data_IF_107643340886
#
_entry.id   IF_107643340886
#
_cell.length_a   1.000
_cell.length_b   1.000
_cell.length_c   1.000
_cell.angle_alpha   90.00
_cell.angle_beta   90.00
_cell.angle_gamma   90.00
#
_symmetry.space_group_name_H-M   'P 1'
#
loop_
_entity.id
_entity.type
_entity.pdbx_description
1 polymer ?
#
# COMPACT_ATOMS: atom_id res chain seq x y z
N UNK A 1 2.68 -10.76 16.76
CA UNK A 1 2.55 -10.23 15.34
C UNK A 1 0.52 -10.21 15.52
N UNK A 2 -0.40 -9.53 14.63
CA UNK A 2 -1.49 -9.71 14.25
C UNK A 2 -1.70 -9.65 13.18
N UNK A 3 -2.69 -10.82 12.26
CA UNK A 3 -3.10 -11.66 11.29
C UNK A 3 -4.16 -11.54 10.80
N UNK A 4 -4.78 -11.17 9.77
CA UNK A 4 -6.12 -10.98 9.73
C UNK A 4 -6.73 -11.69 8.39
N UNK A 5 -8.12 -11.99 8.33
CA UNK A 5 -8.28 -12.72 6.70
C UNK A 5 -9.88 -11.36 6.78
N UNK A 6 -10.48 -11.63 5.54
CA UNK A 6 -11.45 -11.14 5.24
C UNK A 6 -12.92 -11.56 6.25
N UNK A 7 -12.53 -12.30 6.92
CA UNK A 7 -14.09 -12.67 8.14
C UNK A 7 -13.62 -11.54 9.56
N UNK A 8 -11.98 -11.20 10.01
CA UNK A 8 -12.01 -11.14 11.31
C UNK A 8 -11.06 -9.83 11.44
N UNK A 9 -10.93 -9.36 9.91
CA UNK A 9 -10.38 -7.68 9.49
C UNK A 9 -10.68 -6.93 10.52
N UNK A 10 -11.60 -6.19 10.69
CA UNK A 10 -12.01 -4.81 11.92
C UNK A 10 -11.64 -5.46 13.06
N UNK A 11 -12.18 -6.70 13.78
CA UNK A 11 -11.63 -7.32 14.81
C UNK A 11 -9.86 -6.76 15.01
N UNK A 12 -9.34 -7.46 14.56
CA UNK A 12 -7.52 -7.33 14.15
C UNK A 12 -7.17 -5.56 14.29
N UNK A 13 -8.01 -5.11 13.23
CA UNK A 13 -7.30 -3.62 12.94
C UNK A 13 -7.34 -2.95 14.32
N UNK A 14 -8.92 -3.32 15.09
CA UNK A 14 -8.96 -2.40 16.38
C UNK A 14 -7.98 -2.67 17.67
N UNK A 15 -7.72 -4.30 17.48
CA UNK A 15 -6.43 -4.64 18.32
C UNK A 15 -5.48 -4.23 18.69
N UNK A 16 -4.97 -3.72 17.12
CA UNK A 16 -3.56 -2.93 16.84
C UNK A 16 -3.78 -1.82 17.12
N UNK A 17 -4.81 -1.02 16.68
CA UNK A 17 -5.07 0.62 17.18
C UNK A 17 -5.08 0.49 19.05
N UNK A 18 -5.81 -0.53 19.42
CA UNK A 18 -5.94 0.13 20.92
C UNK A 18 -4.65 -0.60 22.05
N UNK A 19 -4.21 -1.07 21.17
CA UNK A 19 -2.72 -1.93 21.83
C UNK A 19 -2.21 -0.75 22.88
N UNK A 20 -1.28 -0.99 23.65
CA UNK A 20 -0.32 0.04 24.51
C UNK A 20 0.78 -0.77 24.19
N UNK A 21 1.45 -2.31 23.98
CA UNK A 21 2.42 -2.73 23.27
C UNK A 21 3.01 -2.64 22.06
N UNK A 22 3.82 -2.98 21.49
CA UNK A 22 4.13 -2.73 20.19
C UNK A 22 3.97 -3.62 19.18
N UNK A 23 3.07 -3.53 18.29
CA UNK A 23 2.22 -4.67 17.54
C UNK A 23 2.71 -4.77 16.19
N UNK A 24 2.94 -5.50 15.25
CA UNK A 24 2.70 -5.77 13.86
C UNK A 24 1.61 -6.23 13.72
N UNK A 25 0.66 -5.80 12.42
CA UNK A 25 -0.18 -6.33 11.86
C UNK A 25 0.28 -6.24 10.33
N UNK A 26 -0.32 -7.63 9.98
CA UNK A 26 0.42 -8.40 8.77
C UNK A 26 -1.65 -8.25 7.66
N UNK A 27 -0.95 -7.59 6.65
CA UNK A 27 -2.56 -7.28 6.33
C UNK A 27 -2.29 -7.68 4.79
N UNK A 28 -3.66 -8.35 4.02
CA UNK A 28 -3.41 -8.41 2.66
C UNK A 28 -4.25 -7.57 1.88
N UNK A 29 -4.91 -6.42 2.81
CA UNK A 29 -5.86 -5.73 1.98
C UNK A 29 -6.35 -4.37 2.85
N UNK A 30 -4.88 -3.81 3.70
CA UNK A 30 -5.45 -2.32 4.63
C UNK A 30 -4.51 -1.38 3.42
N UNK A 31 -4.67 -1.54 1.85
CA UNK A 31 -4.73 -0.50 0.91
C UNK A 31 -5.80 0.57 0.95
N UNK A 32 -6.77 0.09 1.23
CA UNK A 32 -8.11 0.95 1.30
C UNK A 32 -9.10 0.78 2.76
N UNK A 33 -9.39 2.24 2.83
CA UNK A 33 -10.22 2.15 3.94
C UNK A 33 -10.03 2.60 5.48
N UNK A 34 -8.71 2.62 5.37
CA UNK A 34 -8.23 2.23 6.84
C UNK A 34 -7.26 3.79 6.90
N UNK A 35 -7.39 4.27 8.09
CA UNK A 35 -6.01 5.36 8.90
C UNK A 35 -5.64 4.67 9.75
N UNK A 36 -4.19 5.02 9.48
CA UNK A 36 -3.45 4.72 10.76
C UNK A 36 -2.49 5.73 11.00
N UNK A 37 -3.04 6.62 11.90
CA UNK A 37 -2.51 7.90 12.01
C UNK A 37 -1.50 8.16 13.71
N UNK A 38 -0.68 8.67 13.58
CA UNK A 38 0.17 8.94 14.51
C UNK A 38 0.82 7.89 15.16
N UNK A 39 1.03 7.05 16.22
CA UNK A 39 1.57 5.99 16.63
C UNK A 39 1.02 4.79 16.26
N UNK A 40 -0.05 4.58 15.39
CA UNK A 40 -0.88 3.65 14.45
C UNK A 40 -0.01 3.05 14.02
N UNK A 41 1.05 3.69 12.84
CA UNK A 41 2.03 3.30 12.07
C UNK A 41 2.96 4.33 12.08
N UNK A 42 4.17 3.88 12.25
CA UNK A 42 5.55 4.79 12.26
C UNK A 42 5.82 4.44 10.91
N UNK A 43 6.10 3.16 10.70
CA UNK A 43 6.47 2.74 9.01
C UNK A 43 6.31 1.36 8.98
N UNK A 44 5.46 1.32 7.82
CA UNK A 44 5.08 -0.07 6.74
C UNK A 44 6.18 -0.74 5.80
N UNK A 45 5.95 -1.69 5.73
CA UNK A 45 7.07 -2.40 4.80
C UNK A 45 5.63 -2.89 3.58
N UNK A 46 6.10 -3.00 2.65
CA UNK A 46 5.37 -3.28 1.22
C UNK A 46 6.34 -4.72 0.80
N UNK A 47 5.63 -5.90 1.01
CA UNK A 47 6.58 -6.51 0.58
C UNK A 47 6.29 -7.31 -1.12
N UNK A 48 5.75 -7.08 -1.56
CA UNK A 48 4.78 -7.43 -3.09
C UNK A 48 4.36 -6.00 -3.56
N UNK A 49 4.87 -5.78 -4.99
CA UNK A 49 3.91 -4.76 -5.61
C UNK A 49 2.30 -5.46 -6.07
N UNK A 50 1.53 -4.35 -5.71
CA UNK A 50 -0.32 -4.82 -5.51
C UNK A 50 -0.80 -4.71 -7.26
N UNK A 51 0.32 -5.88 -7.90
CA UNK A 51 -0.70 -6.10 -9.19
C UNK A 51 -1.78 -5.96 -9.26
N UNK A 52 -3.17 -5.93 -9.99
CA UNK A 52 -4.44 -5.83 -9.65
C UNK A 52 -4.04 -7.59 -10.30
N UNK A 53 -5.21 -8.38 -9.54
CA UNK A 53 -5.34 -10.04 -9.82
C UNK A 53 -5.63 -10.42 -11.59
N UNK A 54 -4.67 -10.77 -11.91
CA UNK A 54 -5.27 -11.20 -13.18
C UNK A 54 -5.83 -12.90 -13.36
N UNK A 55 -6.21 -13.34 -12.62
CA UNK A 55 -6.99 -14.43 -12.34
C UNK A 55 -8.85 -13.96 -12.68
N UNK A 56 -8.67 -12.35 -12.33
CA UNK A 56 -10.00 -11.97 -12.52
C UNK A 56 -10.82 -11.91 -14.26
N UNK A 57 -11.48 -11.77 -14.57
CA UNK A 57 -11.26 -11.94 -16.18
C UNK A 57 -11.65 -10.23 -16.73
N UNK A 58 -12.65 -10.00 -15.65
CA UNK A 58 -12.47 -8.17 -15.90
C UNK A 58 -11.90 -7.66 -15.84
N UNK A 59 -10.21 -8.09 -15.02
CA UNK A 59 -8.98 -7.17 -15.40
C UNK A 59 -7.97 -7.50 -16.24
N UNK A 60 -8.22 -9.16 -16.44
CA UNK A 60 -8.09 -9.31 -17.67
C UNK A 60 -8.20 -8.38 -18.76
N UNK A 61 -9.34 -8.88 -18.96
CA UNK A 61 -9.87 -7.56 -20.25
C UNK A 61 -9.78 -6.39 -20.48
N UNK A 62 -9.64 -5.60 -19.05
CA UNK A 62 -9.23 -4.23 -19.01
C UNK A 62 -7.81 -4.02 -19.25
N UNK A 63 -6.76 -4.83 -18.75
CA UNK A 63 -5.24 -5.02 -19.06
C UNK A 63 -5.25 -5.17 -20.56
N UNK A 64 -6.19 -6.05 -21.17
CA UNK A 64 -5.76 -6.44 -22.78
C UNK A 64 -6.38 -5.10 -23.30
N UNK A 65 -7.22 -4.81 -22.99
CA UNK A 65 -7.32 -3.08 -24.15
C UNK A 65 -6.79 -2.20 -23.73
N UNK A 66 -6.85 -2.08 -22.47
CA UNK A 66 -5.49 -0.30 -22.06
C UNK A 66 -4.88 -1.09 -21.40
N UNK A 67 -3.58 -1.11 -21.75
CA UNK A 67 -2.28 -1.78 -21.37
C UNK A 67 -1.58 -0.47 -20.26
N UNK A 68 -1.95 0.37 -20.46
CA UNK A 68 -1.86 1.56 -19.52
C UNK A 68 -2.57 1.76 -18.21
N UNK A 69 -3.76 1.21 -18.37
CA UNK A 69 -4.22 0.95 -16.70
C UNK A 69 -3.97 0.39 -16.22
N UNK A 70 -3.47 -1.03 -16.17
CA UNK A 70 -3.00 -2.42 -15.50
C UNK A 70 -1.85 -1.42 -14.42
N UNK A 71 -0.64 -0.71 -15.24
CA UNK A 71 0.37 0.42 -14.56
C UNK A 71 -0.20 1.00 -13.91
N UNK A 72 -1.24 1.78 -14.08
CA UNK A 72 -2.11 3.16 -13.53
C UNK A 72 -2.44 2.58 -12.01
N UNK A 73 -3.22 1.32 -12.10
CA UNK A 73 -3.94 0.99 -11.19
C UNK A 73 -3.05 0.04 -9.81
N UNK A 74 -1.72 -0.25 -10.57
CA UNK A 74 -1.03 -0.88 -9.45
C UNK A 74 -0.17 0.65 -9.03
N UNK A 75 0.64 1.57 -9.91
CA UNK A 75 0.49 2.58 -8.70
C UNK A 75 -0.09 3.43 -8.02
N UNK A 76 -1.62 3.56 -8.29
CA UNK A 76 -2.60 4.15 -7.30
C UNK A 76 -2.71 3.00 -5.87
N UNK A 77 -2.48 2.10 -6.45
CA UNK A 77 -3.02 1.42 -5.29
C UNK A 77 -1.07 1.72 -4.18
N UNK A 78 0.22 1.71 -4.91
CA UNK A 78 1.44 2.16 -3.95
C UNK A 78 1.05 3.33 -3.26
N UNK A 79 0.47 3.75 -4.06
CA UNK A 79 0.85 5.49 -3.16
C UNK A 79 -0.44 5.46 -2.10
N UNK A 80 -1.87 4.83 -2.20
CA UNK A 80 -2.26 4.48 -1.26
C UNK A 80 -2.48 3.92 0.27
N UNK A 81 -1.08 2.94 -0.20
CA UNK A 81 -0.53 2.29 0.85
C UNK A 81 0.21 2.79 1.00
N UNK A 82 0.81 3.70 1.04
CA UNK A 82 2.28 4.95 1.74
C UNK A 82 1.29 5.57 2.29
N UNK A 83 0.03 6.86 1.91
CA UNK A 83 -0.55 7.53 2.54
C UNK A 83 -1.68 6.63 4.01
N UNK A 84 -1.30 5.45 3.75
CA UNK A 84 -2.49 5.10 4.89
C UNK A 84 -1.48 5.20 6.75
N UNK A 85 -0.58 5.82 6.41
CA UNK A 85 0.42 6.37 7.73
C UNK A 85 0.25 7.57 7.67
N UNK A 86 0.32 8.43 6.57
CA UNK A 86 0.31 9.56 7.01
C UNK A 86 -1.31 10.48 6.50
N UNK A 87 -1.24 11.39 7.30
CA UNK A 87 -2.89 12.07 7.47
C UNK A 87 -2.91 13.42 7.94
N UNK A 88 -1.50 13.96 8.39
CA UNK A 88 -1.60 15.35 8.63
C UNK A 88 -0.29 15.93 8.15
N UNK A 89 -0.11 17.11 8.21
CA UNK A 89 1.21 17.34 7.98
C UNK A 89 2.45 17.38 8.60
N UNK A 90 1.85 17.74 10.73
CA UNK A 90 2.85 16.66 11.53
C UNK A 90 3.07 15.25 11.08
N UNK A 91 2.27 14.19 10.85
CA UNK A 91 2.37 13.08 10.47
C UNK A 91 3.63 12.44 10.29
N UNK A 92 4.71 12.01 10.38
CA UNK A 92 5.91 11.30 9.39
C UNK A 92 5.96 9.41 9.86
N UNK A 93 6.08 9.32 8.53
CA UNK A 93 6.16 7.42 8.52
C UNK A 93 7.34 6.97 7.35
N UNK A 94 7.91 6.09 7.81
CA UNK A 94 8.78 5.62 6.39
C UNK A 94 8.23 4.02 6.13
N UNK A 95 7.94 3.89 4.52
CA UNK A 95 7.57 2.90 3.90
C UNK A 95 8.79 2.20 3.34
N UNK A 96 9.22 0.48 3.70
CA UNK A 96 10.03 0.45 2.80
C UNK A 96 9.06 -0.98 2.04
N UNK A 97 9.52 -0.66 0.53
CA UNK A 97 9.46 -1.66 -0.17
C UNK A 97 10.44 -2.29 -0.64
N UNK A 98 10.29 -3.60 -0.36
CA UNK A 98 10.89 -4.83 -0.53
C UNK A 98 11.39 -5.85 -1.87
N UNK A 99 9.97 -5.38 -2.71
CA UNK A 99 9.89 -6.18 -3.89
C UNK A 99 11.06 -5.72 -4.88
N UNK A 100 11.81 -6.27 -5.48
CA UNK A 100 13.24 -6.06 -6.61
C UNK A 100 12.49 -5.31 -7.73
N UNK A 101 11.21 -5.89 -7.86
CA UNK A 101 10.41 -5.36 -9.40
C UNK A 101 10.06 -3.87 -8.67
N UNK A 102 10.41 -3.39 -8.12
CA UNK A 102 9.03 -1.97 -7.67
C UNK A 102 10.60 -0.97 -8.71
N UNK A 103 12.35 -0.99 -8.71
CA UNK A 103 12.81 -0.23 -9.08
C UNK A 103 12.51 0.05 -10.61
N UNK A 104 11.99 -1.23 -11.23
CA UNK A 104 11.83 -1.16 -12.86
C UNK A 104 10.06 -0.85 -13.03
N UNK A 105 9.59 -1.27 -12.18
CA UNK A 105 8.29 -1.15 -12.24
C UNK A 105 8.20 0.99 -12.20
N UNK A 106 9.17 1.45 -11.29
CA UNK A 106 8.85 2.85 -10.77
C UNK A 106 9.71 3.30 -11.91
N UNK A 107 10.80 3.47 -12.58
CA UNK A 107 11.50 4.12 -13.73
C UNK A 107 10.73 3.79 -14.90
N UNK A 108 9.92 2.89 -15.32
CA UNK A 108 9.19 2.87 -16.81
C UNK A 108 7.71 3.33 -16.43
N UNK A 109 7.43 3.93 -15.47
CA UNK A 109 5.95 4.39 -14.92
C UNK A 109 6.19 5.57 -13.83
N UNK A 110 7.42 6.38 -13.94
CA UNK A 110 7.75 7.33 -13.35
C UNK A 110 6.65 8.28 -13.31
N UNK A 111 6.01 8.82 -14.79
CA UNK A 111 4.74 10.10 -14.65
C UNK A 111 3.39 9.41 -13.86
N UNK A 112 3.83 7.95 -13.62
CA UNK A 112 2.06 7.67 -13.20
C UNK A 112 2.09 8.33 -11.53
N UNK A 113 2.91 8.21 -10.79
CA UNK A 113 3.40 8.81 -9.60
C UNK A 113 3.26 10.36 -9.06
N UNK A 114 2.51 10.91 -8.25
CA UNK A 114 2.47 12.21 -8.06
C UNK A 114 3.94 12.78 -7.88
N UNK A 115 4.42 13.88 -7.79
CA UNK A 115 5.74 14.75 -7.26
C UNK A 115 5.74 14.46 -6.00
N UNK A 116 4.65 14.57 -4.83
CA UNK A 116 4.99 14.93 -3.69
C UNK A 116 5.52 13.09 -3.42
N UNK A 117 5.17 12.15 -4.14
CA UNK A 117 5.58 11.01 -4.12
C UNK A 117 6.76 10.87 -4.15
N UNK A 118 7.38 11.49 -5.94
CA UNK A 118 8.66 10.84 -6.27
C UNK A 118 9.45 11.74 -6.02
N UNK A 119 9.14 13.11 -4.68
CA UNK A 119 10.33 13.44 -3.63
C UNK A 119 10.73 13.01 -2.18
N UNK A 120 9.59 12.34 -2.06
CA UNK A 120 9.80 11.51 -0.61
C UNK A 120 10.81 10.50 -1.15
N UNK A 121 10.94 9.84 -2.18
CA UNK A 121 11.53 8.76 -2.43
C UNK A 121 13.04 8.81 -1.95
N UNK A 122 13.45 7.51 -1.46
CA UNK A 122 15.36 7.73 -0.70
C UNK A 122 15.84 6.40 -0.99
N UNK A 123 16.85 6.65 -2.08
CA UNK A 123 17.48 5.45 -2.38
C UNK A 123 18.53 4.64 -2.08
#
# INVERSE_FOLDING_TARGET
>A
ILIHDSSNREEVLRKHMSSKEPTVLLSPSMTEGVDLVDEASRFQIICKIPYPYLGDKLVKKRMNKWRWWYSLQTAKTIVQSVGRSIRSESDFAVTYILDSDFSKFYYRNTYLFPESFRESMVS
#
